data_IF_185427634958
#
_entry.id   IF_185427634958
#
_cell.length_a   1.000
_cell.length_b   1.000
_cell.length_c   1.000
_cell.angle_alpha   90.00
_cell.angle_beta   90.00
_cell.angle_gamma   90.00
#
_symmetry.space_group_name_H-M   'P 1'
#
loop_
_entity.id
_entity.type
_entity.pdbx_description
1 polymer ?
#
# COMPACT_ATOMS: atom_id res chain seq x y z
N UNK A 1 14.01 -17.49 -31.55
CA UNK A 1 14.11 -17.68 -29.67
C UNK A 1 12.33 -17.55 -29.32
N UNK A 2 12.09 -19.03 -29.17
CA UNK A 2 10.94 -19.04 -28.79
C UNK A 2 10.45 -18.43 -27.27
N UNK A 3 9.96 -17.42 -26.46
CA UNK A 3 9.51 -17.07 -26.03
C UNK A 3 8.07 -17.25 -25.46
N UNK A 4 7.19 -17.70 -24.57
CA UNK A 4 6.29 -18.04 -24.54
C UNK A 4 5.56 -16.65 -24.15
N UNK A 5 6.21 -15.63 -23.29
CA UNK A 5 5.89 -14.50 -23.06
C UNK A 5 7.00 -13.62 -23.46
N UNK A 6 6.44 -12.42 -23.56
CA UNK A 6 6.96 -11.04 -23.53
C UNK A 6 8.12 -11.05 -22.31
N UNK A 7 9.25 -10.93 -22.48
CA UNK A 7 10.68 -10.82 -21.54
C UNK A 7 11.52 -9.50 -21.81
N UNK A 8 11.99 -9.08 -20.51
CA UNK A 8 12.89 -8.11 -20.57
C UNK A 8 13.78 -8.33 -19.47
N UNK A 9 14.74 -7.42 -19.19
CA UNK A 9 15.92 -7.71 -18.36
C UNK A 9 16.60 -6.62 -17.73
N UNK A 10 17.31 -6.82 -16.65
CA UNK A 10 18.06 -5.48 -15.53
C UNK A 10 19.01 -6.05 -15.17
N UNK A 11 20.34 -5.59 -15.30
CA UNK A 11 21.03 -6.00 -13.91
C UNK A 11 20.58 -5.58 -13.01
N UNK A 12 21.32 -6.60 -12.00
CA UNK A 12 20.90 -6.93 -10.46
C UNK A 12 20.89 -5.38 -9.55
N UNK A 13 22.22 -4.88 -10.06
CA UNK A 13 22.39 -3.98 -9.53
C UNK A 13 22.14 -2.34 -9.58
N UNK A 14 21.39 -2.21 -10.84
CA UNK A 14 20.16 -0.96 -11.11
C UNK A 14 18.96 -1.23 -10.53
N UNK A 15 18.21 -2.47 -9.95
CA UNK A 15 17.17 -2.96 -9.11
C UNK A 15 16.56 -2.06 -8.55
N UNK A 16 17.17 -1.60 -8.02
CA UNK A 16 16.36 0.44 -6.97
C UNK A 16 15.96 1.19 -8.08
N UNK A 17 16.61 1.42 -9.08
CA UNK A 17 16.05 2.37 -10.13
C UNK A 17 14.94 2.09 -11.37
N UNK A 18 14.97 0.99 -11.30
CA UNK A 18 13.81 0.32 -11.72
C UNK A 18 12.50 0.19 -11.23
N UNK A 19 12.69 -0.41 -9.94
CA UNK A 19 11.46 -0.40 -9.12
C UNK A 19 10.86 0.46 -8.41
N UNK A 20 11.75 1.80 -8.21
CA UNK A 20 11.13 3.37 -7.84
C UNK A 20 10.22 3.80 -9.28
N UNK A 21 11.00 3.75 -10.43
CA UNK A 21 9.94 4.68 -11.60
C UNK A 21 8.81 3.61 -11.76
N UNK A 22 8.66 2.10 -11.67
CA UNK A 22 7.30 1.19 -11.70
C UNK A 22 6.26 1.79 -10.48
N UNK A 23 7.09 2.23 -9.32
CA UNK A 23 6.20 2.45 -7.88
C UNK A 23 6.03 4.06 -8.31
N UNK A 24 6.44 4.54 -8.54
CA UNK A 24 6.37 6.12 -8.96
C UNK A 24 5.31 6.34 -10.25
N UNK A 25 5.53 5.37 -11.13
CA UNK A 25 4.10 5.14 -12.41
C UNK A 25 2.63 4.61 -11.45
N UNK A 26 2.65 4.61 -10.17
CA UNK A 26 1.31 3.66 -9.42
C UNK A 26 1.53 1.99 -9.11
N UNK A 27 2.32 1.20 -10.04
CA UNK A 27 2.54 -0.24 -9.94
C UNK A 27 2.80 -0.72 -8.46
N UNK A 28 2.21 -1.87 -8.03
CA UNK A 28 2.86 -2.72 -7.01
C UNK A 28 3.99 -3.26 -7.56
N UNK A 29 5.53 -3.28 -6.55
CA UNK A 29 6.65 -4.42 -7.12
C UNK A 29 6.64 -5.23 -5.96
N UNK A 30 6.56 -6.76 -7.13
CA UNK A 30 7.12 -7.96 -6.41
C UNK A 30 8.39 -7.81 -6.56
N UNK A 31 9.73 -8.25 -5.39
CA UNK A 31 10.88 -8.36 -5.56
C UNK A 31 11.19 -10.21 -5.37
N UNK A 32 11.31 -11.33 -6.16
CA UNK A 32 11.77 -12.35 -6.18
C UNK A 32 13.07 -12.72 -6.46
N UNK A 33 13.83 -12.91 -5.23
CA UNK A 33 15.31 -13.67 -5.16
C UNK A 33 15.34 -14.83 -4.95
N UNK A 34 16.50 -15.44 -5.45
CA UNK A 34 16.77 -16.60 -4.72
C UNK A 34 17.03 -16.85 -3.35
N UNK A 35 16.25 -18.23 -2.91
CA UNK A 35 16.28 -18.43 -1.15
C UNK A 35 17.86 -19.71 -0.85
N UNK A 36 18.49 -19.81 -2.04
CA UNK A 36 19.37 -20.76 -1.72
C UNK A 36 20.78 -20.45 -2.50
N UNK A 37 21.84 -20.61 -1.97
CA UNK A 37 23.02 -20.42 -2.97
C UNK A 37 23.63 -21.63 -3.16
N UNK A 38 24.76 -21.54 -4.09
CA UNK A 38 25.06 -23.09 -4.87
C UNK A 38 25.86 -23.27 -4.26
N UNK A 39 26.57 -23.35 -2.87
CA UNK A 39 27.25 -24.40 -2.40
C UNK A 39 26.40 -25.31 -1.29
N UNK A 40 25.34 -24.59 -0.88
CA UNK A 40 24.23 -25.01 0.00
C UNK A 40 23.26 -26.02 -0.84
N UNK A 41 22.74 -25.76 -2.31
CA UNK A 41 22.23 -26.70 -3.26
C UNK A 41 22.81 -27.58 -3.53
N UNK A 42 24.30 -27.45 -3.82
CA UNK A 42 25.07 -28.54 -4.27
C UNK A 42 25.32 -30.00 -3.23
N UNK A 43 24.79 -29.62 -2.09
CA UNK A 43 24.89 -30.82 -1.13
C UNK A 43 23.51 -30.90 -0.03
N UNK A 44 22.20 -30.04 -0.62
CA UNK A 44 20.79 -30.38 -0.57
C UNK A 44 20.07 -31.17 -1.66
N UNK A 45 18.99 -31.51 -0.86
CA UNK A 45 17.72 -32.83 -1.95
C UNK A 45 17.75 -31.95 -3.18
N UNK A 46 17.66 -30.80 -3.18
CA UNK A 46 16.88 -29.81 -4.74
C UNK A 46 18.49 -30.33 -5.70
N UNK A 47 19.34 -30.81 -5.41
CA UNK A 47 20.87 -30.09 -6.17
C UNK A 47 20.75 -30.33 -7.66
N UNK A 48 19.50 -31.48 -8.27
CA UNK A 48 19.41 -31.55 -9.32
C UNK A 48 18.50 -30.45 -10.32
N UNK A 49 17.63 -29.34 -9.31
CA UNK A 49 16.47 -28.99 -9.75
C UNK A 49 17.16 -27.38 -9.90
N UNK A 50 16.33 -26.56 -10.31
CA UNK A 50 16.35 -25.32 -10.71
C UNK A 50 16.72 -24.70 -9.40
N UNK A 51 16.96 -23.66 -9.12
CA UNK A 51 17.21 -22.81 -7.61
C UNK A 51 16.05 -22.05 -7.60
N UNK A 52 15.84 -22.52 -5.86
CA UNK A 52 14.81 -22.07 -5.15
C UNK A 52 14.66 -20.50 -5.36
N UNK A 53 12.93 -19.90 -5.86
CA UNK A 53 12.90 -18.64 -5.40
C UNK A 53 12.01 -18.21 -5.08
N UNK A 54 11.68 -17.14 -4.04
CA UNK A 54 10.41 -17.00 -3.32
C UNK A 54 10.28 -15.08 -3.45
N UNK A 55 9.31 -14.54 -3.41
CA UNK A 55 9.01 -13.30 -3.12
C UNK A 55 9.99 -12.66 -1.77
N UNK A 56 10.52 -11.71 -1.97
CA UNK A 56 11.13 -11.13 -0.99
C UNK A 56 11.00 -9.94 -0.49
N UNK A 57 10.42 -9.11 -1.30
CA UNK A 57 9.90 -7.91 -0.50
C UNK A 57 8.63 -7.35 -1.86
N UNK A 58 8.09 -6.55 -1.20
CA UNK A 58 6.94 -5.73 -2.12
C UNK A 58 6.85 -4.26 -1.71
N UNK A 59 6.78 -3.44 -2.92
CA UNK A 59 7.18 -2.17 -2.48
C UNK A 59 5.99 -1.53 -3.10
N UNK A 60 5.37 -0.60 -2.83
CA UNK A 60 4.13 0.80 -3.46
C UNK A 60 4.70 1.84 -2.84
N UNK A 61 4.09 2.77 -3.21
CA UNK A 61 4.13 4.25 -2.70
C UNK A 61 4.56 4.71 -1.65
N UNK A 62 3.74 3.96 -0.15
CA UNK A 62 3.37 4.16 0.96
C UNK A 62 4.75 3.76 1.23
N UNK A 63 5.38 2.66 0.77
CA UNK A 63 6.29 1.38 1.63
C UNK A 63 7.73 1.65 0.90
N UNK A 64 7.48 2.47 -0.20
CA UNK A 64 9.21 1.95 -1.20
C UNK A 64 10.40 3.36 -0.12
N UNK A 65 9.92 4.46 0.82
CA UNK A 65 10.83 5.06 1.30
C UNK A 65 11.70 4.52 2.49
N UNK A 66 10.58 3.88 3.12
CA UNK A 66 11.19 2.73 4.36
C UNK A 66 12.35 1.52 3.73
N UNK A 67 12.50 0.81 2.95
CA UNK A 67 12.88 -0.17 2.29
C UNK A 67 14.81 0.68 2.45
N UNK A 68 15.23 -0.33 3.41
CA UNK A 68 17.12 0.53 3.47
C UNK A 68 17.45 -0.23 1.83
N UNK A 69 17.44 -1.64 1.35
CA UNK A 69 17.58 -1.77 0.25
C UNK A 69 17.29 -1.00 -1.35
N UNK A 70 16.64 -0.22 -0.86
CA UNK A 70 16.06 0.47 -2.49
C UNK A 70 16.87 2.03 -2.76
N UNK A 71 17.83 2.27 -1.62
CA UNK A 71 18.68 4.00 -1.44
C UNK A 71 17.76 5.00 -1.51
N UNK A 72 18.51 5.83 -0.75
CA UNK A 72 17.81 7.06 -0.23
C UNK A 72 16.68 7.64 -1.16
N UNK A 73 16.03 9.03 -0.69
CA UNK A 73 15.22 9.69 -0.97
C UNK A 73 15.98 10.24 -2.45
N UNK A 74 15.41 10.05 -3.86
CA UNK A 74 15.12 10.44 -5.00
C UNK A 74 15.07 11.95 -4.63
N UNK A 75 16.57 13.05 -5.04
CA UNK A 75 16.68 14.49 -4.99
C UNK A 75 15.28 14.94 -5.55
N UNK A 76 14.28 14.54 -6.25
CA UNK A 76 13.03 14.98 -7.00
C UNK A 76 12.23 14.23 -6.75
N UNK A 77 10.79 14.95 -6.44
CA UNK A 77 9.60 14.44 -6.18
C UNK A 77 8.81 13.57 -5.31
N UNK A 78 9.64 13.65 -4.07
CA UNK A 78 9.06 12.74 -3.05
C UNK A 78 7.84 13.95 -2.76
N UNK A 79 6.23 13.35 -2.44
CA UNK A 79 5.49 13.82 -1.92
C UNK A 79 5.39 14.30 -0.73
N UNK A 80 4.70 15.33 0.10
CA UNK A 80 5.42 15.64 1.06
C UNK A 80 4.95 14.69 2.16
N UNK A 81 4.19 13.97 1.86
CA UNK A 81 3.81 12.79 3.13
C UNK A 81 3.47 11.29 2.18
N UNK A 82 4.25 10.46 3.18
CA UNK A 82 4.23 8.91 2.51
C UNK A 82 2.97 7.91 3.17
N UNK A 83 1.92 8.78 3.88
CA UNK A 83 1.10 7.57 4.51
C UNK A 83 0.45 7.20 3.38
N UNK A 84 0.07 5.45 4.28
CA UNK A 84 -0.41 4.57 3.93
C UNK A 84 -1.68 4.61 4.98
N UNK A 85 -3.06 5.06 3.70
CA UNK A 85 -4.21 5.73 5.06
C UNK A 85 -5.55 4.00 5.11
N UNK A 86 -5.48 3.70 5.89
CA UNK A 86 -6.38 2.62 5.98
C UNK A 86 -7.80 3.48 6.48
N UNK A 87 -9.19 3.50 5.59
CA UNK A 87 -10.28 3.66 5.84
C UNK A 87 -11.61 3.00 5.99
N UNK A 88 -12.33 2.46 7.26
CA UNK A 88 -13.50 2.29 7.30
C UNK A 88 -14.62 2.41 7.70
N UNK A 89 -15.82 2.32 7.01
CA UNK A 89 -17.16 3.12 7.24
C UNK A 89 -18.10 1.84 8.11
N UNK A 90 -18.78 2.70 8.80
CA UNK A 90 -20.31 1.93 9.08
C UNK A 90 -21.13 2.77 8.81
N UNK A 91 -22.25 1.89 8.88
CA UNK A 91 -23.63 2.77 8.09
C UNK A 91 -24.22 3.08 9.20
N UNK A 92 -25.06 4.03 9.63
CA UNK A 92 -25.95 4.39 10.85
C UNK A 92 -27.37 4.16 11.01
N UNK A 93 -27.48 4.29 9.61
CA UNK A 93 -29.04 4.18 9.18
C UNK A 93 -29.71 3.29 9.29
N UNK A 94 -29.12 1.79 9.21
CA UNK A 94 -29.57 0.79 9.41
C UNK A 94 -29.74 0.13 11.06
N UNK A 95 -29.21 1.21 11.80
CA UNK A 95 -29.29 0.66 13.44
C UNK A 95 -30.33 1.62 14.07
N UNK A 96 -30.70 2.86 13.52
CA UNK A 96 -31.73 3.62 14.30
C UNK A 96 -33.26 4.05 13.68
N UNK A 97 -33.59 2.26 13.60
CA UNK A 97 -35.13 2.38 13.02
C UNK A 97 -36.03 3.00 14.43
N UNK A 98 -35.61 3.34 15.93
CA UNK A 98 -36.31 3.31 17.11
C UNK A 98 -35.79 4.80 17.64
N UNK A 99 -34.90 5.29 17.31
CA UNK A 99 -34.85 6.95 17.77
C UNK A 99 -35.02 8.13 16.96
N UNK A 100 -35.89 8.69 16.93
CA UNK A 100 -36.35 9.83 16.35
C UNK A 100 -35.29 11.11 17.23
N UNK A 101 -34.04 10.71 16.55
CA UNK A 101 -33.87 12.21 16.88
C UNK A 101 -32.52 12.58 15.60
N UNK A 102 -32.74 13.76 14.79
CA UNK A 102 -32.02 13.66 13.80
C UNK A 102 -30.87 14.52 14.15
N UNK A 103 -29.58 13.14 14.29
CA UNK A 103 -28.29 13.71 14.39
C UNK A 103 -28.34 13.83 12.36
N UNK A 104 -28.15 14.51 12.04
CA UNK A 104 -27.36 15.06 10.67
C UNK A 104 -26.50 14.13 10.14
N UNK A 105 -25.70 12.66 10.85
CA UNK A 105 -24.43 11.90 10.66
C UNK A 105 -25.33 11.05 9.77
N UNK A 106 -25.27 9.91 9.04
CA UNK A 106 -25.54 8.81 8.32
C UNK A 106 -23.99 8.08 8.49
N UNK A 107 -23.24 7.91 8.75
CA UNK A 107 -21.98 7.29 8.76
C UNK A 107 -21.14 7.34 9.81
N UNK A 108 -20.39 6.48 10.28
CA UNK A 108 -19.51 6.62 11.33
C UNK A 108 -18.43 5.98 10.62
N UNK A 109 -16.92 6.69 10.50
CA UNK A 109 -15.45 6.42 9.74
C UNK A 109 -14.65 6.66 10.55
N UNK A 110 -13.87 5.15 10.53
CA UNK A 110 -12.71 5.28 11.05
C UNK A 110 -11.50 5.34 10.30
N UNK A 111 -10.60 5.63 10.69
CA UNK A 111 -9.13 5.94 9.97
C UNK A 111 -7.85 5.54 10.59
N UNK A 112 -7.13 4.78 10.32
CA UNK A 112 -5.87 4.50 10.39
C UNK A 112 -4.80 5.01 8.88
N UNK A 113 -3.82 5.97 9.89
CA UNK A 113 -2.60 6.07 8.52
C UNK A 113 -1.34 5.75 9.41
N UNK A 114 -0.93 5.56 8.52
CA UNK A 114 0.37 4.92 8.96
C UNK A 114 2.15 5.39 7.91
N UNK A 115 2.77 6.37 8.39
CA UNK A 115 3.60 7.06 7.48
C UNK A 115 5.00 5.46 7.79
N UNK A 116 5.23 4.82 7.05
CA UNK A 116 5.84 3.64 7.41
C UNK A 116 7.70 3.88 7.79
N UNK A 117 8.41 4.93 6.85
CA UNK A 117 9.55 5.36 7.25
C UNK A 117 9.77 6.02 8.52
N UNK A 118 8.73 6.90 9.23
CA UNK A 118 9.09 7.22 9.91
C UNK A 118 8.60 6.58 11.50
N UNK A 119 7.90 5.44 11.28
CA UNK A 119 6.80 4.66 12.29
C UNK A 119 5.53 5.72 12.73
N UNK A 120 5.52 6.53 12.07
CA UNK A 120 4.45 7.56 12.95
C UNK A 120 2.83 6.47 12.68
N UNK A 121 1.80 6.74 13.60
CA UNK A 121 0.41 6.53 13.92
C UNK A 121 -0.29 7.11 13.72
N UNK A 122 -1.36 7.58 13.17
CA UNK A 122 -2.18 8.52 13.15
C UNK A 122 -3.46 7.60 13.15
N UNK A 123 -4.31 7.48 14.35
CA UNK A 123 -5.76 6.80 14.09
C UNK A 123 -6.72 7.76 14.78
N UNK A 124 -8.05 7.44 14.03
CA UNK A 124 -8.95 8.21 14.65
C UNK A 124 -10.49 7.88 14.06
N UNK A 125 -11.86 8.23 14.78
CA UNK A 125 -12.76 7.71 14.43
C UNK A 125 -13.70 9.25 14.80
N UNK A 126 -14.27 9.23 13.51
CA UNK A 126 -15.75 10.24 13.65
C UNK A 126 -17.38 9.99 13.18
N UNK A 127 -18.09 10.54 13.13
CA UNK A 127 -19.47 10.17 12.52
C UNK A 127 -19.63 11.75 10.94
N UNK A 128 -20.00 11.37 10.41
CA UNK A 128 -19.56 12.30 8.75
C UNK A 128 -21.36 11.94 8.52
N UNK A 129 -21.75 12.94 7.71
CA UNK A 129 -22.92 13.01 6.67
C UNK A 129 -22.54 12.94 5.20
N UNK A 130 -23.85 12.57 4.57
CA UNK A 130 -23.89 12.44 3.00
C UNK A 130 -23.31 12.89 2.41
N UNK A 131 -22.42 14.37 2.68
CA UNK A 131 -21.22 15.24 2.15
C UNK A 131 -19.81 14.55 2.82
N UNK A 132 -19.71 13.75 3.43
CA UNK A 132 -18.00 13.29 3.66
C UNK A 132 -17.24 14.43 4.04
N UNK A 133 -17.43 15.23 4.73
CA UNK A 133 -16.28 16.65 4.92
C UNK A 133 -15.40 16.28 5.84
N UNK A 134 -16.50 15.79 6.45
CA UNK A 134 -14.59 15.25 7.49
C UNK A 134 -13.33 14.54 6.98
N UNK A 135 -13.87 13.29 6.17
CA UNK A 135 -13.32 12.69 5.29
C UNK A 135 -12.68 13.60 4.00
N UNK A 136 -12.87 14.15 3.39
CA UNK A 136 -12.44 15.34 2.51
C UNK A 136 -11.20 15.70 3.52
N UNK A 137 -11.35 16.56 4.70
CA UNK A 137 -10.77 17.41 5.23
C UNK A 137 -9.83 16.78 5.54
N UNK A 138 -9.70 14.86 6.18
CA UNK A 138 -8.51 14.22 6.86
C UNK A 138 -7.57 13.67 5.62
N UNK A 139 -8.46 13.43 4.30
CA UNK A 139 -7.73 13.02 3.21
C UNK A 139 -6.81 14.42 2.66
N UNK A 140 -7.02 15.73 2.53
CA UNK A 140 -6.86 16.77 2.32
C UNK A 140 -5.05 17.38 3.58
N UNK A 141 -5.17 16.94 4.43
CA UNK A 141 -4.70 17.10 5.50
C UNK A 141 -3.78 16.16 5.97
N UNK A 142 -3.82 14.88 6.00
CA UNK A 142 -2.57 14.10 5.82
C UNK A 142 -2.29 13.55 3.98
N UNK A 143 -2.58 13.76 3.14
CA UNK A 143 -2.13 13.51 1.89
C UNK A 143 -1.32 12.53 1.53
N UNK A 144 -2.58 10.93 1.96
CA UNK A 144 -1.84 9.89 1.91
C UNK A 144 -1.57 9.52 0.43
N UNK A 145 -0.13 8.68 0.57
CA UNK A 145 0.60 8.22 -0.40
C UNK A 145 -0.64 7.09 -1.22
N UNK A 146 -1.21 6.29 -0.56
CA UNK A 146 -1.86 4.96 -0.65
C UNK A 146 -2.97 5.00 0.39
N UNK A 147 -3.94 4.59 -0.26
CA UNK A 147 -5.28 4.23 0.13
C UNK A 147 -5.44 2.74 0.51
N UNK A 148 -6.34 2.41 1.70
CA UNK A 148 -6.40 1.18 1.80
C UNK A 148 -8.20 0.92 2.01
N UNK A 149 -9.31 0.29 1.69
CA UNK A 149 -10.47 0.51 1.85
C UNK A 149 -11.09 -0.35 2.42
N UNK A 150 -11.51 -0.73 3.42
CA UNK A 150 -12.66 -1.06 4.08
C UNK A 150 -13.42 -1.81 3.05
N UNK A 151 -13.85 -3.39 2.85
CA UNK A 151 -15.27 -3.39 2.14
C UNK A 151 -16.06 -3.91 2.92
N UNK A 152 -17.13 -3.53 2.62
CA UNK A 152 -18.03 -2.93 1.91
C UNK A 152 -18.09 -0.93 2.34
N UNK A 153 -17.92 -0.41 1.12
CA UNK A 153 -18.24 1.09 1.15
C UNK A 153 -19.01 1.54 0.37
N UNK A 154 -19.51 2.63 1.48
CA UNK A 154 -20.59 3.37 0.87
C UNK A 154 -20.60 4.10 -0.95
N UNK A 155 -21.73 3.95 -1.42
CA UNK A 155 -21.40 4.89 -3.24
C UNK A 155 -21.19 6.13 -2.94
N UNK A 156 -21.15 7.07 -1.96
CA UNK A 156 -20.35 8.29 -1.67
C UNK A 156 -19.22 8.25 -1.22
N UNK A 157 -18.80 7.08 -0.71
CA UNK A 157 -17.09 7.31 -0.59
C UNK A 157 -16.43 6.74 -1.60
N UNK A 158 -16.92 5.94 -2.49
CA UNK A 158 -16.26 4.90 -3.50
C UNK A 158 -16.04 6.55 -4.36
N UNK A 159 -16.80 7.57 -4.44
CA UNK A 159 -16.64 8.14 -5.12
C UNK A 159 -15.62 9.12 -5.52
#
# INVERSE_FOLDING_TARGET
MDHSFMTASIPTFRLNVHVRRLVNAGYKVGVVKQTETAAIKAHGSNRLGPFCRGLSALYTKATLEAAEDMGGKDEGFGGESNYLACVVEENLLVKNRECDVQSGFDVKIGVVAIEISTGEVVFGEFSDNSMRSGLEAMILSLSPAELLLGDPLSDQTKK
#
